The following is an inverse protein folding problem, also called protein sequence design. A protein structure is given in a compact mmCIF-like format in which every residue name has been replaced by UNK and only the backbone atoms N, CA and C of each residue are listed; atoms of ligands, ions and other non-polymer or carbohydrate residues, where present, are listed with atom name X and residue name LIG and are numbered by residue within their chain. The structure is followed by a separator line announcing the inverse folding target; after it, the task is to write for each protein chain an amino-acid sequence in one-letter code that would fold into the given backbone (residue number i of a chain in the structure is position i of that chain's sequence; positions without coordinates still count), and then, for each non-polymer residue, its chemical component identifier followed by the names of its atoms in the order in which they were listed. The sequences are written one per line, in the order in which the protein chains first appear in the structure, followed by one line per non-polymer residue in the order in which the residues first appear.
data_IF_266002313752
#
_entry.id   IF_266002313752
#
_cell.length_a   1.000
_cell.length_b   1.000
_cell.length_c   1.000
_cell.angle_alpha   90.00
_cell.angle_beta   90.00
_cell.angle_gamma   90.00
#
_symmetry.space_group_name_H-M   'P 1'
#
loop_
_entity.id
_entity.type
_entity.pdbx_description
1 polymer ?
#
# COMPACT_ATOMS: atom_id res chain seq x y z
N UNK A 1 -0.93 19.89 -12.92
CA UNK A 1 -1.51 18.81 -11.63
C UNK A 1 -0.38 18.16 -11.54
N UNK A 2 1.41 17.85 -11.50
CA UNK A 2 2.61 16.89 -11.30
C UNK A 2 2.41 16.77 -10.19
N UNK A 3 1.66 15.35 -10.05
CA UNK A 3 1.92 14.46 -9.05
C UNK A 3 2.80 12.85 -9.41
N UNK A 4 3.77 12.88 -9.85
CA UNK A 4 4.76 12.15 -10.05
C UNK A 4 6.27 12.91 -11.09
N UNK A 5 6.94 12.98 -10.61
CA UNK A 5 8.40 12.91 -10.89
C UNK A 5 9.30 13.05 -9.88
N UNK A 6 9.76 11.70 -9.69
CA UNK A 6 10.55 11.43 -8.51
C UNK A 6 11.94 11.87 -9.46
N UNK A 7 12.71 13.10 -8.85
CA UNK A 7 14.47 13.51 -9.29
C UNK A 7 14.80 14.03 -8.22
N UNK A 8 15.66 13.81 -7.19
CA UNK A 8 16.67 14.08 -6.02
C UNK A 8 16.17 14.63 -5.02
N UNK A 9 16.59 14.40 -3.98
CA UNK A 9 16.25 14.36 -2.15
C UNK A 9 16.48 15.41 -1.23
N UNK A 10 16.78 16.73 -2.07
CA UNK A 10 17.26 17.78 -0.69
C UNK A 10 16.28 18.73 -0.71
N UNK A 11 15.70 18.95 -1.67
CA UNK A 11 15.29 19.96 -1.66
C UNK A 11 13.60 20.23 -1.49
N UNK A 12 13.31 19.58 -2.28
CA UNK A 12 11.22 18.84 -1.79
C UNK A 12 11.12 19.02 -0.68
N UNK A 13 11.92 17.90 0.62
CA UNK A 13 12.15 17.88 1.81
C UNK A 13 11.65 18.95 2.47
N UNK A 14 12.52 20.24 2.11
CA UNK A 14 12.50 21.67 2.66
C UNK A 14 11.30 22.10 2.65
N UNK A 15 10.30 22.12 0.91
CA UNK A 15 9.26 23.37 0.99
C UNK A 15 7.98 21.95 1.37
N UNK A 16 8.14 21.03 1.06
CA UNK A 16 7.18 19.78 2.16
C UNK A 16 6.73 20.18 3.38
N UNK A 17 8.34 20.52 4.32
CA UNK A 17 8.14 20.77 5.57
C UNK A 17 7.70 22.37 6.27
N UNK A 18 7.68 22.85 5.27
CA UNK A 18 7.36 24.38 5.29
C UNK A 18 5.67 24.29 4.69
N UNK A 19 5.16 23.63 4.81
CA UNK A 19 3.88 23.14 4.27
C UNK A 19 3.17 22.94 5.54
N UNK A 20 4.47 21.74 5.91
CA UNK A 20 4.21 20.53 7.01
C UNK A 20 3.27 21.37 8.47
N UNK A 21 4.00 22.92 8.33
CA UNK A 21 4.25 23.76 10.21
C UNK A 21 2.62 24.14 9.92
N UNK A 22 1.66 24.46 8.44
CA UNK A 22 0.98 25.41 8.65
C UNK A 22 -0.41 24.00 8.20
N UNK A 23 -0.53 22.63 8.18
CA UNK A 23 -1.10 21.77 7.65
C UNK A 23 -1.34 20.85 8.91
N UNK A 24 -1.40 21.23 10.25
CA UNK A 24 -2.17 20.42 11.31
C UNK A 24 -1.21 19.01 11.95
N UNK A 25 -2.31 18.45 12.44
CA UNK A 25 -1.82 17.07 13.04
C UNK A 25 -1.49 16.40 11.69
N UNK A 26 -0.85 15.61 11.38
CA UNK A 26 -0.50 14.37 10.55
C UNK A 26 -1.54 13.37 11.13
N UNK A 27 -1.93 12.41 9.48
CA UNK A 27 -2.42 11.40 9.85
C UNK A 27 -1.57 10.45 8.94
N UNK A 28 -0.96 8.97 9.93
CA UNK A 28 -0.85 8.18 8.82
C UNK A 28 -1.46 6.59 9.20
N UNK A 29 -1.71 5.93 8.07
CA UNK A 29 -2.67 4.83 7.75
C UNK A 29 -1.64 4.05 7.23
N UNK A 30 -2.21 3.07 7.76
CA UNK A 30 -1.04 1.48 7.30
C UNK A 30 -1.95 0.57 6.65
N UNK A 31 -2.08 0.14 5.59
CA UNK A 31 -2.91 -0.78 5.15
C UNK A 31 -2.43 -2.16 5.18
N UNK A 32 -2.94 -3.33 6.04
CA UNK A 32 -2.40 -4.93 5.82
C UNK A 32 -2.98 -5.26 4.42
N UNK A 33 -2.25 -6.19 4.25
CA UNK A 33 -2.93 -6.51 2.68
C UNK A 33 -2.89 -6.14 1.62
N UNK A 34 -2.60 -5.05 1.35
CA UNK A 34 -2.82 -4.04 0.31
C UNK A 34 -3.74 -3.26 -0.09
N UNK A 35 -2.87 -1.97 -0.61
CA UNK A 35 -3.91 -0.93 -0.91
C UNK A 35 -4.15 -0.97 -2.41
N UNK A 36 -5.06 -0.51 -2.96
CA UNK A 36 -5.35 0.23 -4.54
C UNK A 36 -5.43 1.31 -5.03
N UNK A 37 -4.64 2.00 -6.40
CA UNK A 37 -5.11 3.29 -6.64
C UNK A 37 -6.05 3.67 -6.26
N UNK A 38 -7.21 3.08 -6.09
CA UNK A 38 -8.26 4.26 -5.40
C UNK A 38 -7.90 4.73 -4.30
N UNK A 39 -7.29 4.09 -2.96
CA UNK A 39 -7.47 4.47 -1.86
C UNK A 39 -5.97 5.79 -1.79
N UNK A 40 -5.19 5.47 -2.31
CA UNK A 40 -4.29 6.53 -2.51
C UNK A 40 -4.65 8.00 -3.84
N UNK A 41 -5.57 7.69 -4.62
CA UNK A 41 -6.40 8.59 -4.91
C UNK A 41 -7.44 9.44 -4.02
N UNK A 42 -8.08 8.99 -3.27
CA UNK A 42 -8.90 9.62 -2.19
C UNK A 42 -8.12 10.28 -0.80
N UNK A 43 -6.77 9.59 -0.71
CA UNK A 43 -5.79 10.06 0.10
C UNK A 43 -5.43 11.69 0.07
N UNK A 44 -5.05 11.68 -1.18
CA UNK A 44 -4.46 12.97 -2.48
C UNK A 44 -5.82 14.08 -1.84
N UNK A 45 -6.96 13.31 -2.40
CA UNK A 45 -8.15 14.43 -2.41
C UNK A 45 -8.72 14.87 -0.93
N UNK A 46 -8.66 13.84 -0.39
CA UNK A 46 -8.56 14.45 1.49
C UNK A 46 -7.10 15.41 1.70
N UNK A 47 -5.99 15.10 1.46
CA UNK A 47 -5.04 16.05 1.93
C UNK A 47 -5.41 17.49 1.43
N UNK A 48 -6.26 17.75 0.31
CA UNK A 48 -6.25 19.12 -0.16
C UNK A 48 -7.34 19.59 0.74
N UNK A 49 -8.89 18.53 0.38
CA UNK A 49 -9.65 19.01 1.37
C UNK A 49 -9.77 19.43 3.25
N UNK A 50 -9.25 18.72 3.68
CA UNK A 50 -8.47 18.77 5.11
C UNK A 50 -7.67 19.46 5.08
N UNK A 51 -6.71 20.32 4.40
CA UNK A 51 -5.67 21.07 4.63
C UNK A 51 -4.32 20.04 5.61
N UNK A 52 -4.49 18.95 5.80
CA UNK A 52 -3.70 18.58 6.43
C UNK A 52 -3.34 17.20 5.75
N UNK A 53 -1.99 16.96 6.10
CA UNK A 53 -0.95 15.92 5.60
C UNK A 53 -1.51 14.15 5.61
N UNK A 54 -1.93 13.37 4.71
CA UNK A 54 -2.77 12.21 5.18
C UNK A 54 -1.07 11.34 4.36
N UNK A 55 -0.67 10.67 4.77
CA UNK A 55 0.67 9.44 4.49
C UNK A 55 0.19 8.05 4.33
N UNK A 56 -0.33 7.56 3.40
CA UNK A 56 -0.73 6.14 3.09
C UNK A 56 0.80 5.29 3.04
N UNK A 57 0.65 4.32 4.15
CA UNK A 57 1.70 3.05 3.41
C UNK A 57 0.46 1.93 3.42
N UNK A 58 1.22 1.10 2.60
CA UNK A 58 0.85 -0.48 2.70
C UNK A 58 1.89 -1.17 2.32
N UNK A 59 1.07 -2.86 2.18
CA UNK A 59 2.46 -3.86 2.52
C UNK A 59 2.87 -4.25 1.04
N UNK A 60 1.80 -3.78 0.06
CA UNK A 60 1.94 -3.98 -1.42
C UNK A 60 0.80 -3.38 -2.19
N UNK A 61 1.13 -2.44 -3.05
CA UNK A 61 0.17 -1.28 -3.98
C UNK A 61 -0.05 -1.80 -5.50
N UNK A 62 -1.40 -2.74 -5.26
CA UNK A 62 -1.70 -3.41 -6.36
C UNK A 62 -2.94 -2.99 -7.16
N UNK A 63 -2.82 -3.05 -8.10
CA UNK A 63 -4.09 -3.03 -9.20
C UNK A 63 -4.97 -3.87 -9.68
N UNK A 64 -6.60 -3.46 -9.50
CA UNK A 64 -7.89 -4.18 -8.97
C UNK A 64 -7.82 -5.87 -9.40
N UNK A 65 -7.21 -5.85 -10.74
CA UNK A 65 -6.84 -7.33 -11.14
C UNK A 65 -6.25 -8.18 -10.12
N UNK A 66 -4.87 -7.73 -10.21
CA UNK A 66 -3.80 -8.50 -9.26
C UNK A 66 -4.34 -8.43 -7.96
N UNK A 67 -5.56 -7.36 -7.24
CA UNK A 67 -5.82 -7.59 -5.71
C UNK A 67 -6.49 -9.11 -5.83
N UNK A 68 -7.17 -8.80 -6.75
CA UNK A 68 -8.54 -10.16 -7.21
C UNK A 68 -7.77 -11.35 -7.22
N UNK A 69 -6.63 -11.58 -8.14
CA UNK A 69 -5.78 -12.53 -8.15
C UNK A 69 -5.39 -13.33 -6.65
N UNK A 70 -4.82 -12.12 -6.21
CA UNK A 70 -3.91 -12.61 -4.49
C UNK A 70 -5.50 -13.30 -3.51
N UNK A 71 -6.67 -12.64 -3.52
CA UNK A 71 -7.68 -13.41 -2.96
C UNK A 71 -8.01 -14.49 -3.21
N UNK A 72 -8.47 -14.41 -5.07
CA UNK A 72 -8.43 -15.97 -5.76
C UNK A 72 -7.59 -16.93 -4.71
N UNK A 73 -5.93 -16.87 -5.20
CA UNK A 73 -5.23 -17.71 -4.07
C UNK A 73 -4.81 -18.08 -3.17
N UNK A 74 -5.22 -17.24 -1.92
CA UNK A 74 -5.46 -17.02 -0.64
C UNK A 74 -7.07 -18.10 -0.50
N UNK A 75 -7.80 -17.98 -1.50
CA UNK A 75 -9.17 -18.60 -1.15
C UNK A 75 -8.56 -20.46 -1.90
N UNK A 76 -8.24 -20.64 -2.62
CA UNK A 76 -7.60 -21.83 -3.28
C UNK A 76 -6.67 -22.70 -2.44
N UNK A 77 -5.96 -21.72 -1.74
CA UNK A 77 -4.67 -22.24 -0.79
C UNK A 77 -5.26 -22.95 0.73
N UNK A 78 -6.59 -22.19 0.91
CA UNK A 78 -7.64 -22.67 2.17
C UNK A 78 -8.46 -23.38 1.83
N UNK A 79 -8.63 -23.71 0.62
CA UNK A 79 -9.16 -25.36 0.35
C UNK A 79 -8.78 -26.39 -0.04
N UNK A 80 -7.65 -25.76 -0.72
CA UNK A 80 -6.47 -26.98 -0.40
C UNK A 80 -6.14 -26.59 1.06
N UNK A 81 -6.42 -27.18 2.02
CA UNK A 81 -6.05 -27.64 3.17
C UNK A 81 -4.84 -29.09 2.61
N UNK A 82 -3.57 -28.81 2.98
CA UNK A 82 -2.66 -29.73 1.86
C UNK A 82 -2.54 -30.67 1.97
N UNK A 83 -3.03 -31.49 0.55
CA UNK A 83 -2.92 -33.09 0.58
C UNK A 83 -1.64 -32.81 1.40
N UNK A 84 -1.46 -34.34 2.37
CA UNK A 84 -0.80 -34.19 3.44
C UNK A 84 0.08 -35.18 2.32
N UNK A 85 1.66 -34.71 1.77
CA UNK A 85 2.43 -34.67 1.56
C UNK A 85 3.13 -36.62 1.49
N UNK A 86 2.76 -37.76 0.94
CA UNK A 86 3.13 -38.54 1.69
C UNK A 86 4.47 -38.67 2.45
N UNK A 87 4.96 -38.89 3.35
CA UNK A 87 6.08 -39.27 4.05
C UNK A 87 7.16 -39.89 2.85
N UNK A 88 8.39 -39.53 2.86
CA UNK A 88 8.57 -40.40 1.35
C UNK A 88 10.08 -41.07 2.42
N UNK A 89 9.80 -42.25 2.72
CA UNK A 89 10.81 -42.71 3.49
C UNK A 89 12.16 -42.44 2.24
N UNK A 90 13.28 -41.96 2.47
CA UNK A 90 14.83 -42.22 2.34
C UNK A 90 15.29 -43.17 2.57
N UNK A 91 14.99 -44.39 2.00
CA UNK A 91 15.93 -45.24 1.58
C UNK A 91 17.31 -45.26 0.94
N UNK A 92 18.48 -45.89 1.77
CA UNK A 92 19.85 -45.71 1.31
C UNK A 92 19.45 -46.80 -0.19
#
# INVERSE_FOLDING_TARGET
IPFFLRTNSDSVLKSASLDLKKLGQRIFVFIIGGATRSELRVCHKLTSSLRREVVLGSTSFDDPPQYITKLKLLSEKDIAGAPAQPFKPQYW
#
